data_IF_804848636426
#
_entry.id   IF_804848636426
#
_cell.length_a   1.000
_cell.length_b   1.000
_cell.length_c   1.000
_cell.angle_alpha   90.00
_cell.angle_beta   90.00
_cell.angle_gamma   90.00
#
_symmetry.space_group_name_H-M   'P 1'
#
loop_
_entity.id
_entity.type
_entity.pdbx_description
1 polymer ?
#
# COMPACT_ATOMS: atom_id res chain seq x y z
N UNK A 1 -17.71 1.03 -3.91
CA UNK A 1 -17.99 2.30 -3.57
C UNK A 1 -16.38 2.71 -2.06
N UNK A 2 -15.68 3.97 -2.52
CA UNK A 2 -14.44 4.48 -2.20
C UNK A 2 -14.44 4.62 -0.87
N UNK A 3 -14.00 3.60 -0.21
CA UNK A 3 -13.78 3.56 1.36
C UNK A 3 -12.98 5.18 1.32
N UNK A 4 -13.60 6.04 2.60
CA UNK A 4 -13.27 7.37 2.65
C UNK A 4 -12.12 7.41 3.73
N UNK A 5 -11.27 7.34 3.71
CA UNK A 5 -9.65 7.64 4.67
C UNK A 5 -10.02 8.85 5.50
N UNK A 6 -11.03 10.06 5.19
CA UNK A 6 -11.15 11.19 6.12
C UNK A 6 -11.82 10.73 7.27
N UNK A 7 -13.09 10.17 6.97
CA UNK A 7 -14.03 9.54 7.85
C UNK A 7 -13.34 8.48 8.86
N UNK A 8 -12.47 8.30 8.56
CA UNK A 8 -11.88 6.74 9.85
C UNK A 8 -10.96 7.95 10.24
N UNK A 9 -10.42 8.75 9.53
CA UNK A 9 -9.52 9.78 10.40
C UNK A 9 -9.95 10.61 11.98
N UNK A 10 -11.23 10.90 11.03
CA UNK A 10 -12.67 11.48 12.06
C UNK A 10 -12.52 10.32 13.48
N UNK A 11 -12.68 9.19 13.30
CA UNK A 11 -13.25 8.32 14.29
C UNK A 11 -11.74 7.69 14.74
N UNK A 12 -10.62 7.68 14.42
CA UNK A 12 -9.58 7.29 14.90
C UNK A 12 -8.12 7.55 14.52
N UNK A 13 -7.30 7.29 14.88
CA UNK A 13 -5.98 7.90 15.20
C UNK A 13 -5.42 7.52 13.79
N UNK A 14 -5.50 7.70 12.51
CA UNK A 14 -4.99 6.81 11.53
C UNK A 14 -3.45 7.71 11.20
N UNK A 15 -3.13 6.68 11.23
CA UNK A 15 -1.26 7.21 10.72
C UNK A 15 -1.22 6.02 9.19
N UNK A 16 -0.86 7.04 8.29
CA UNK A 16 -0.51 6.72 6.97
C UNK A 16 0.54 6.61 6.50
N UNK A 17 1.18 5.36 6.05
CA UNK A 17 2.50 5.19 5.80
C UNK A 17 3.09 4.61 4.24
N UNK A 18 3.72 5.25 3.59
CA UNK A 18 4.36 4.24 1.97
C UNK A 18 5.02 3.62 1.96
N UNK A 19 5.30 2.21 2.08
CA UNK A 19 5.85 2.01 0.94
C UNK A 19 6.80 0.96 0.02
N UNK A 20 8.06 1.73 -0.67
CA UNK A 20 8.50 1.96 -1.66
C UNK A 20 9.36 0.75 -1.96
N UNK A 21 9.86 0.57 -2.97
CA UNK A 21 11.81 -0.22 -3.25
C UNK A 21 12.88 0.32 -2.57
N UNK A 22 12.50 1.95 -2.02
CA UNK A 22 13.65 2.69 -1.65
C UNK A 22 14.02 2.54 0.41
N UNK A 23 12.64 1.88 0.67
CA UNK A 23 12.73 2.04 2.37
C UNK A 23 12.74 0.48 2.87
N UNK A 24 13.91 0.59 3.49
CA UNK A 24 14.57 -0.56 4.08
C UNK A 24 13.25 -1.15 5.05
N UNK A 25 13.40 -2.63 5.21
CA UNK A 25 12.14 -3.25 5.99
C UNK A 25 11.98 -3.01 7.79
N UNK A 26 13.48 -3.26 8.28
CA UNK A 26 13.60 -2.66 9.28
C UNK A 26 12.65 -1.38 10.13
N UNK A 27 13.34 -0.43 9.22
CA UNK A 27 12.80 0.85 9.89
C UNK A 27 10.96 1.34 9.71
N UNK A 28 10.33 0.49 8.75
CA UNK A 28 9.16 0.53 9.09
C UNK A 28 8.32 -0.52 9.21
N UNK A 29 8.91 -1.95 9.56
CA UNK A 29 8.45 -2.65 11.16
C UNK A 29 8.55 -1.59 12.50
N UNK A 30 9.97 -1.56 12.50
CA UNK A 30 9.73 -0.35 13.94
C UNK A 30 8.94 1.20 13.61
N UNK A 31 8.68 1.22 12.93
CA UNK A 31 7.62 2.67 12.68
C UNK A 31 6.16 1.89 12.71
N UNK A 32 5.95 0.83 12.65
CA UNK A 32 4.47 0.07 12.61
C UNK A 32 4.12 -0.22 14.76
N UNK A 33 5.48 -0.97 14.89
CA UNK A 33 5.15 -1.54 15.82
C UNK A 33 4.90 -0.35 17.10
N UNK A 34 6.12 0.61 16.88
CA UNK A 34 6.30 1.69 17.85
C UNK A 34 5.07 2.57 18.37
N UNK A 35 3.98 2.67 17.07
CA UNK A 35 2.71 3.48 16.99
C UNK A 35 1.41 2.13 17.63
N UNK A 36 1.71 0.97 17.81
CA UNK A 36 1.04 -0.44 17.86
C UNK A 36 1.18 -0.49 19.30
N UNK A 37 2.43 -0.01 20.05
CA UNK A 37 2.64 -0.64 21.20
C UNK A 37 1.93 0.05 22.00
N UNK A 38 1.40 -0.64 23.28
CA UNK A 38 0.31 0.05 23.66
C UNK A 38 0.64 0.28 25.20
N UNK A 39 2.71 0.63 25.59
CA UNK A 39 3.08 1.11 26.49
C UNK A 39 3.11 2.24 26.56
N UNK A 40 2.49 3.25 25.33
CA UNK A 40 2.12 4.53 25.12
C UNK A 40 0.61 4.72 25.29
N UNK A 41 -0.24 3.73 25.66
CA UNK A 41 -1.77 3.82 26.09
C UNK A 41 -2.25 4.55 27.38
N UNK A 42 -2.28 5.69 27.53
CA UNK A 42 -3.10 6.39 28.52
C UNK A 42 -4.54 5.98 28.76
N UNK A 43 -5.20 6.28 29.79
CA UNK A 43 -6.13 5.37 30.35
C UNK A 43 -7.18 5.78 29.58
N UNK A 44 -8.66 4.79 29.07
CA UNK A 44 -10.12 4.82 28.78
C UNK A 44 -10.39 6.30 27.87
N UNK A 45 -10.14 6.10 26.87
CA UNK A 45 -10.86 7.57 26.34
C UNK A 45 -10.38 7.48 24.50
N UNK A 46 -9.33 7.24 24.58
CA UNK A 46 -8.28 7.91 23.41
C UNK A 46 -8.52 7.27 21.86
N UNK A 47 -8.69 8.21 20.98
CA UNK A 47 -9.13 7.20 19.68
C UNK A 47 -8.15 5.65 19.45
N UNK A 48 -8.45 4.59 18.85
CA UNK A 48 -7.68 3.43 18.29
C UNK A 48 -6.94 3.67 16.85
N UNK A 49 -5.97 4.33 17.69
CA UNK A 49 -4.35 4.19 16.53
C UNK A 49 -4.76 2.84 15.59
N UNK A 50 -4.99 3.47 14.38
CA UNK A 50 -4.95 2.87 12.53
C UNK A 50 -3.71 2.83 12.25
N UNK A 51 -2.79 2.10 11.68
CA UNK A 51 -1.82 2.42 10.82
C UNK A 51 -2.06 1.61 9.43
N UNK A 52 -2.41 2.77 8.73
CA UNK A 52 -2.50 2.42 7.06
C UNK A 52 -1.44 2.12 5.76
N UNK A 53 -0.63 0.92 5.83
CA UNK A 53 0.38 1.12 4.98
C UNK A 53 -0.11 0.86 3.62
N UNK A 54 0.17 1.61 2.74
CA UNK A 54 0.66 1.49 1.42
C UNK A 54 1.17 1.27 0.24
N UNK A 55 1.18 0.56 -0.47
CA UNK A 55 2.20 0.18 -2.02
C UNK A 55 1.24 0.02 -3.13
N UNK A 56 2.31 0.86 -4.24
CA UNK A 56 2.12 0.49 -5.35
C UNK A 56 2.39 -0.77 -5.79
N UNK A 57 1.79 -1.61 -6.98
CA UNK A 57 2.42 -2.76 -7.61
C UNK A 57 3.87 -3.81 -7.26
N UNK A 58 5.08 -2.80 -7.37
CA UNK A 58 6.15 -3.04 -6.82
C UNK A 58 6.98 -3.25 -6.05
N UNK A 59 5.95 -2.15 -4.76
CA UNK A 59 6.21 -2.29 -3.24
C UNK A 59 5.48 -3.34 -2.66
N UNK A 60 4.21 -4.23 -3.26
CA UNK A 60 3.44 -4.38 -2.90
C UNK A 60 4.07 -6.24 -1.89
N UNK A 61 5.23 -7.03 -2.60
CA UNK A 61 5.44 -7.77 -2.10
C UNK A 61 6.25 -7.26 -0.86
N UNK A 62 7.48 -6.53 -1.13
CA UNK A 62 7.84 -5.86 0.28
C UNK A 62 6.52 -5.48 1.32
N UNK A 63 5.87 -4.24 1.39
CA UNK A 63 5.09 -4.41 2.27
C UNK A 63 4.29 -5.24 2.53
N UNK A 64 4.24 -6.78 2.24
CA UNK A 64 3.38 -7.65 3.24
C UNK A 64 4.45 -8.20 3.65
N UNK A 65 5.71 -8.45 3.38
CA UNK A 65 6.89 -8.71 4.60
C UNK A 65 6.76 -7.98 5.72
N UNK A 66 6.81 -6.15 5.51
CA UNK A 66 6.75 -5.74 6.67
C UNK A 66 5.97 -5.91 7.34
N UNK A 67 4.78 -5.92 7.14
CA UNK A 67 3.34 -6.37 7.72
C UNK A 67 3.29 -7.46 8.21
N UNK A 68 3.99 -9.23 7.58
CA UNK A 68 3.94 -9.89 8.24
C UNK A 68 5.01 -10.24 9.84
N UNK A 69 6.11 -9.56 9.17
CA UNK A 69 7.48 -9.24 10.53
C UNK A 69 6.80 -8.35 11.65
N UNK A 70 5.83 -7.24 11.81
CA UNK A 70 5.65 -6.66 12.60
C UNK A 70 4.30 -7.46 13.27
N UNK A 71 3.45 -8.08 12.62
CA UNK A 71 2.60 -8.99 13.31
C UNK A 71 3.21 -10.33 14.38
N UNK A 72 4.20 -10.28 13.26
CA UNK A 72 4.91 -11.56 14.25
C UNK A 72 5.43 -11.16 15.93
N UNK A 73 5.81 -9.72 15.79
CA UNK A 73 6.35 -9.08 16.62
C UNK A 73 5.40 -8.54 17.82
N UNK A 74 4.39 -8.36 17.18
CA UNK A 74 3.15 -7.32 18.24
C UNK A 74 2.98 -9.19 19.13
N UNK A 75 2.74 -9.83 18.10
CA UNK A 75 1.86 -11.52 19.30
C UNK A 75 3.24 -11.35 19.85
N UNK A 76 4.51 -11.75 19.74
CA UNK A 76 5.72 -11.94 20.56
C UNK A 76 5.20 -11.24 21.83
N UNK A 77 4.94 -9.98 21.82
CA UNK A 77 4.67 -9.28 22.82
C UNK A 77 3.18 -9.28 23.41
N UNK A 78 2.74 -10.04 22.85
CA UNK A 78 1.46 -10.29 24.02
C UNK A 78 0.16 -9.54 23.15
N UNK A 79 0.60 -8.50 21.70
CA UNK A 79 -0.41 -7.58 21.46
C UNK A 79 -1.30 -8.17 20.71
N UNK A 80 -2.16 -8.17 20.50
CA UNK A 80 -3.51 -8.58 19.40
C UNK A 80 -3.41 -7.76 18.26
N UNK A 81 -3.44 -8.63 17.28
CA UNK A 81 -2.94 -7.34 15.72
C UNK A 81 -4.37 -7.82 14.74
N UNK A 82 -5.30 -6.74 14.41
CA UNK A 82 -6.58 -7.02 13.67
C UNK A 82 -6.03 -6.32 12.20
N UNK A 83 -5.81 -7.25 10.94
CA UNK A 83 -5.46 -6.71 9.86
C UNK A 83 -7.13 -6.72 9.01
N UNK A 84 -6.80 -5.27 8.41
CA UNK A 84 -7.95 -5.25 7.15
C UNK A 84 -7.05 -4.98 5.91
N UNK A 85 -7.43 -5.32 4.36
CA UNK A 85 -6.79 -5.42 3.34
C UNK A 85 -7.67 -4.84 2.13
N UNK A 86 -7.49 -3.67 1.75
CA UNK A 86 -7.80 -2.82 0.65
C UNK A 86 -7.45 -2.84 -0.41
N UNK A 87 -7.80 -3.34 -1.59
CA UNK A 87 -7.16 -3.01 -3.25
C UNK A 87 -8.11 -1.76 -3.86
N UNK A 88 -6.91 -1.17 -4.25
CA UNK A 88 -7.57 -0.14 -5.53
C UNK A 88 -6.75 -0.06 -6.79
N UNK A 89 -7.07 0.63 -7.55
CA UNK A 89 -6.57 1.05 -9.10
C UNK A 89 -6.41 2.45 -9.06
N UNK A 90 -4.78 3.03 -9.65
CA UNK A 90 -4.58 3.92 -9.71
C UNK A 90 -4.01 4.11 -11.34
N UNK A 91 -4.66 5.23 -11.73
CA UNK A 91 -4.42 4.92 -13.37
C UNK A 91 -3.15 6.52 -13.59
N UNK A 92 -1.98 5.74 -13.76
CA UNK A 92 -0.40 5.77 -14.07
C UNK A 92 -0.47 6.38 -14.73
N UNK A 93 0.45 7.40 -15.52
CA UNK A 93 1.04 7.65 -17.13
C UNK A 93 2.47 7.29 -16.98
N UNK A 94 2.70 5.87 -17.66
CA UNK A 94 4.49 5.31 -17.78
C UNK A 94 4.72 5.71 -18.99
N UNK A 95 6.01 6.33 -18.78
CA UNK A 95 6.79 6.73 -20.30
C UNK A 95 6.78 5.31 -20.75
N UNK A 96 6.69 5.56 -21.98
CA UNK A 96 6.96 4.44 -23.53
C UNK A 96 8.35 3.90 -23.35
N UNK A 97 9.58 2.87 -22.55
CA UNK A 97 10.43 2.43 -23.26
C UNK A 97 10.45 2.21 -24.53
N UNK A 98 11.47 3.07 -25.43
CA UNK A 98 11.70 2.47 -26.59
C UNK A 98 12.85 1.41 -26.15
N UNK A 99 12.48 0.70 -26.24
CA UNK A 99 13.34 -0.84 -26.75
C UNK A 99 13.87 -0.74 -27.85
N UNK A 100 15.12 -0.78 -28.08
CA UNK A 100 15.57 -1.00 -29.31
C UNK A 100 15.98 -2.54 -29.07
N UNK A 101 14.93 -3.18 -29.75
CA UNK A 101 15.27 -4.90 -30.05
C UNK A 101 16.18 -4.66 -31.32
N UNK A 102 17.30 -4.71 -31.07
CA UNK A 102 18.29 -5.21 -32.27
C UNK A 102 18.64 -6.48 -32.27
N UNK A 103 17.44 -7.04 -33.20
CA UNK A 103 17.73 -8.40 -33.46
C UNK A 103 17.43 -8.90 -34.67
N UNK A 104 18.04 -8.69 -35.84
CA UNK A 104 17.54 -8.77 -37.14
C UNK A 104 16.01 -9.18 -37.36
N UNK A 105 15.29 -8.65 -38.35
CA UNK A 105 14.52 -9.11 -39.42
C UNK A 105 14.60 -7.90 -40.67
N UNK A 106 15.45 -8.06 -41.32
CA UNK A 106 15.15 -7.53 -42.72
C UNK A 106 13.94 -8.20 -43.76
N UNK A 107 12.90 -7.26 -43.77
CA UNK A 107 11.58 -7.11 -44.57
C UNK A 107 10.48 -6.83 -43.81
N UNK A 108 10.68 -5.15 -43.31
CA UNK A 108 8.84 -4.91 -43.95
C UNK A 108 9.29 -3.76 -44.07
N UNK A 109 9.10 -3.01 -45.40
CA UNK A 109 8.78 -1.77 -46.11
C UNK A 109 7.42 -1.36 -45.74
N UNK A 110 6.98 -0.93 -44.70
CA UNK A 110 6.05 0.35 -44.11
C UNK A 110 6.15 1.39 -43.29
N UNK A 111 6.07 2.29 -44.70
CA UNK A 111 5.88 3.88 -43.89
C UNK A 111 5.37 4.30 -42.91
N UNK A 112 5.47 4.38 -41.54
CA UNK A 112 4.46 5.01 -40.75
C UNK A 112 4.12 6.69 -41.23
N UNK A 113 3.24 6.72 -41.78
CA UNK A 113 2.60 8.07 -42.03
C UNK A 113 1.88 8.52 -40.62
N UNK A 114 2.44 9.76 -40.31
CA UNK A 114 1.85 10.77 -39.16
C UNK A 114 2.71 11.18 -38.28
N UNK A 115 3.34 12.34 -38.47
CA UNK A 115 3.49 12.91 -36.98
C UNK A 115 2.67 13.67 -36.51
N UNK A 116 2.05 12.85 -35.87
CA UNK A 116 1.12 12.93 -34.53
C UNK A 116 2.04 13.03 -33.47
N UNK A 117 2.05 14.19 -32.19
CA UNK A 117 2.75 13.84 -31.29
C UNK A 117 2.20 13.13 -30.30
N UNK A 118 2.22 11.91 -30.48
CA UNK A 118 2.00 10.86 -30.07
C UNK A 118 2.77 10.67 -28.56
N UNK A 119 1.54 10.97 -26.92
CA UNK A 119 2.04 11.29 -25.91
C UNK A 119 3.08 11.01 -25.75
N UNK A 120 4.03 10.53 -24.98
CA UNK A 120 5.43 9.85 -24.45
C UNK A 120 4.92 8.85 -23.66
N UNK A 121 3.56 9.39 -22.64
CA UNK A 121 3.23 8.70 -21.81
C UNK A 121 1.65 7.56 -22.04
N UNK A 122 2.00 6.40 -21.56
CA UNK A 122 0.87 5.31 -21.69
C UNK A 122 0.56 5.37 -20.17
N UNK A 123 -1.07 5.74 -20.79
CA UNK A 123 -1.93 5.51 -19.18
C UNK A 123 -1.69 3.62 -18.97
N UNK A 124 -1.87 3.72 -17.12
CA UNK A 124 -1.57 2.10 -17.39
C UNK A 124 -2.67 2.47 -15.96
N UNK A 125 -3.12 1.33 -15.77
CA UNK A 125 -4.52 1.08 -14.24
C UNK A 125 -3.36 0.50 -13.61
N UNK A 126 -2.51 0.55 -12.54
CA UNK A 126 -1.71 0.50 -11.58
C UNK A 126 -2.54 -0.31 -10.29
N UNK A 127 -2.58 -1.29 -10.06
CA UNK A 127 -2.98 -2.10 -8.44
C UNK A 127 -1.82 -1.22 -7.46
N UNK A 128 -2.44 0.04 -6.87
CA UNK A 128 -2.52 -0.21 -5.18
C UNK A 128 -2.98 -0.99 -3.64
N UNK A 129 -2.43 -1.45 -2.71
CA UNK A 129 -2.68 -2.26 -2.19
C UNK A 129 -2.62 -1.34 -0.73
N UNK A 130 -3.63 -1.10 0.11
CA UNK A 130 -3.77 -0.49 1.35
C UNK A 130 -3.63 -1.38 2.59
N UNK A 131 -2.93 -1.93 3.46
CA UNK A 131 -3.00 -2.72 4.67
C UNK A 131 -2.83 -2.02 6.44
N UNK A 132 -4.42 -2.15 7.09
CA UNK A 132 -4.78 -1.19 7.92
C UNK A 132 -4.29 -2.42 8.44
N UNK A 133 -3.73 -1.74 10.11
CA UNK A 133 -3.05 -2.57 11.22
C UNK A 133 -3.50 -2.16 12.44
N UNK A 134 -4.51 -2.45 13.40
CA UNK A 134 -4.93 -2.28 14.09
C UNK A 134 -5.00 -2.74 16.09
N UNK A 135 -5.01 -3.01 17.27
CA UNK A 135 -4.42 -2.91 18.19
C UNK A 135 -6.13 -3.78 18.29
N UNK A 136 -7.26 -3.00 18.27
CA UNK A 136 -8.51 -3.02 18.54
C UNK A 136 -9.33 -3.69 17.17
N UNK A 137 -10.61 -4.51 17.26
CA UNK A 137 -11.14 -4.67 16.22
C UNK A 137 -12.37 -3.29 15.72
N UNK A 138 -11.39 -2.86 14.71
CA UNK A 138 -12.33 -1.41 13.71
C UNK A 138 -13.59 -2.06 12.65
N UNK A 139 -15.16 -1.83 13.57
CA UNK A 139 -15.84 -1.99 12.81
C UNK A 139 -16.75 -2.01 11.49
N UNK A 140 -15.82 -0.62 11.29
CA UNK A 140 -16.10 0.15 9.78
C UNK A 140 -14.94 -0.67 8.82
N UNK A 141 -13.70 -0.81 9.14
CA UNK A 141 -13.05 -2.10 8.10
C UNK A 141 -13.51 -3.26 7.94
N UNK A 142 -14.19 -3.93 8.96
CA UNK A 142 -14.58 -5.19 8.81
C UNK A 142 -15.45 -4.86 8.01
N UNK A 143 -16.82 -4.28 8.25
CA UNK A 143 -17.60 -3.91 7.07
C UNK A 143 -17.00 -4.47 5.56
N UNK A 144 -16.48 -2.85 5.46
CA UNK A 144 -15.51 -2.96 4.18
C UNK A 144 -14.73 -3.54 3.60
N UNK A 145 -13.66 -4.60 4.29
CA UNK A 145 -13.16 -5.11 3.81
C UNK A 145 -12.61 -7.20 4.39
N UNK A 146 -13.56 -7.24 5.30
CA UNK A 146 -13.38 -8.10 6.45
C UNK A 146 -11.74 -8.26 7.05
N UNK A 147 -12.06 -9.42 8.00
CA UNK A 147 -10.97 -8.73 9.23
C UNK A 147 -10.18 -10.04 8.83
N UNK A 148 -9.18 -9.98 9.64
CA UNK A 148 -7.80 -10.86 9.53
C UNK A 148 -7.59 -10.56 11.04
N UNK A 149 -7.32 -12.06 11.52
CA UNK A 149 -6.75 -12.20 12.69
C UNK A 149 -5.37 -13.10 12.50
#
# INVERSE_FOLDING_TARGET
MAFDNASLAAAHSLVQLNVSSAHQISNRTFAIISRLNPSDASPDGQKTVIVALTAKAKAAGKLISIVEIAKRELIQNGIKCFQYTALRSEVVDVERSRKNDDEDDEDDAFETMGDVKESTTKKRSMPVITIYLSTKSVKELKVAFGEQT
#
